data_IF_762493818597
#
_entry.id   IF_762493818597
#
_cell.length_a   1.000
_cell.length_b   1.000
_cell.length_c   1.000
_cell.angle_alpha   90.00
_cell.angle_beta   90.00
_cell.angle_gamma   90.00
#
_symmetry.space_group_name_H-M   'P 1'
#
loop_
_entity.id
_entity.type
_entity.pdbx_description
1 polymer ?
#
# COMPACT_ATOMS: atom_id res chain seq x y z
N UNK A 1 -9.56 32.21 16.11
CA UNK A 1 -9.14 31.74 17.74
C UNK A 1 -7.67 31.81 17.18
N UNK A 2 -6.72 31.82 17.93
CA UNK A 2 -5.10 32.19 17.75
C UNK A 2 -5.03 30.53 18.20
N UNK A 3 -4.50 29.51 17.51
CA UNK A 3 -3.86 28.36 17.73
C UNK A 3 -2.80 27.89 18.71
N UNK A 4 -2.83 27.27 19.74
CA UNK A 4 -2.02 27.15 20.86
C UNK A 4 -1.26 25.91 20.45
N UNK A 5 0.49 26.33 20.34
CA UNK A 5 1.24 24.80 19.68
C UNK A 5 1.86 24.63 21.25
N UNK A 6 2.08 23.58 21.94
CA UNK A 6 2.87 22.82 23.15
C UNK A 6 4.40 22.50 22.51
N UNK A 7 5.36 23.21 23.03
CA UNK A 7 6.73 22.47 22.25
C UNK A 7 7.57 21.58 23.46
N UNK A 8 7.57 20.76 23.23
CA UNK A 8 8.72 20.06 24.10
C UNK A 8 9.90 19.94 23.65
N UNK A 9 11.17 21.27 24.11
CA UNK A 9 12.13 21.11 23.22
C UNK A 9 13.51 21.12 24.59
N UNK A 10 13.91 20.17 25.12
CA UNK A 10 14.92 20.03 26.07
C UNK A 10 16.24 20.48 26.00
N UNK A 11 16.22 20.90 24.67
CA UNK A 11 17.45 21.71 23.80
C UNK A 11 17.42 23.37 23.90
N UNK A 12 16.23 23.81 24.09
CA UNK A 12 16.39 24.80 23.38
C UNK A 12 16.65 25.26 21.90
N UNK A 13 17.11 24.35 21.22
CA UNK A 13 17.72 24.57 19.62
C UNK A 13 16.83 24.77 18.79
N UNK A 14 15.68 23.90 18.88
CA UNK A 14 14.50 24.36 17.75
C UNK A 14 13.37 25.36 18.11
N UNK A 15 13.01 25.15 19.10
CA UNK A 15 12.37 26.30 19.95
C UNK A 15 12.25 27.85 19.19
N UNK A 16 13.31 28.28 18.95
CA UNK A 16 13.51 29.88 18.05
C UNK A 16 13.44 29.53 16.38
N UNK A 17 13.36 28.22 16.09
CA UNK A 17 12.55 28.03 14.66
C UNK A 17 11.47 27.95 14.56
N UNK A 18 10.93 27.38 15.58
CA UNK A 18 8.73 26.77 15.95
C UNK A 18 8.55 28.04 16.45
N UNK A 19 9.50 29.38 17.58
CA UNK A 19 8.60 30.80 17.87
C UNK A 19 8.41 31.11 16.25
N UNK A 20 9.36 31.22 15.11
CA UNK A 20 9.19 32.00 13.84
C UNK A 20 7.73 31.17 12.82
N UNK A 21 8.38 30.31 12.94
CA UNK A 21 7.27 29.23 12.29
C UNK A 21 5.34 29.60 12.76
N UNK A 22 5.17 29.77 14.16
CA UNK A 22 4.00 29.89 15.08
C UNK A 22 3.73 31.55 14.91
N UNK A 23 4.67 32.41 14.85
CA UNK A 23 4.27 33.66 14.45
C UNK A 23 3.88 34.14 12.62
N UNK A 24 4.38 33.10 12.28
CA UNK A 24 3.62 33.53 10.25
C UNK A 24 2.40 33.15 11.10
N UNK A 25 2.25 31.61 11.63
CA UNK A 25 0.61 31.17 11.61
C UNK A 25 -0.27 31.81 12.75
N UNK A 26 0.03 32.79 13.13
CA UNK A 26 -0.96 33.61 14.20
C UNK A 26 -0.98 32.21 15.23
N UNK A 27 0.20 31.84 15.69
CA UNK A 27 0.22 30.85 17.11
C UNK A 27 0.22 30.98 18.01
N UNK A 28 0.12 31.03 19.09
CA UNK A 28 1.16 31.03 20.59
C UNK A 28 1.49 30.22 20.82
N UNK A 29 2.81 29.97 20.96
CA UNK A 29 3.55 28.75 21.74
C UNK A 29 4.04 28.69 22.63
N UNK A 30 3.53 27.78 23.84
CA UNK A 30 4.22 27.41 24.75
C UNK A 30 5.27 26.11 25.06
N UNK A 31 6.59 26.71 25.07
CA UNK A 31 7.81 25.84 25.00
C UNK A 31 7.92 25.02 27.07
N UNK A 32 7.88 23.95 26.39
CA UNK A 32 8.58 23.02 27.70
C UNK A 32 9.81 22.79 27.61
N UNK A 33 10.81 23.04 28.74
CA UNK A 33 12.40 22.35 28.64
C UNK A 33 11.97 21.10 29.24
N UNK A 34 11.23 20.12 29.64
CA UNK A 34 10.90 18.60 29.67
C UNK A 34 9.37 18.29 29.54
N UNK A 35 9.60 16.81 29.43
CA UNK A 35 8.30 16.05 29.60
C UNK A 35 7.55 15.97 30.38
N UNK A 36 8.34 16.31 31.76
CA UNK A 36 7.77 16.26 33.32
C UNK A 36 7.46 17.48 33.30
N UNK A 37 7.83 18.60 32.76
CA UNK A 37 7.20 19.57 32.87
C UNK A 37 5.90 19.91 31.94
N UNK A 38 5.97 19.38 30.57
CA UNK A 38 4.94 19.45 30.09
C UNK A 38 3.40 18.30 30.88
N UNK A 39 3.87 17.27 31.02
CA UNK A 39 3.12 16.02 31.81
C UNK A 39 2.31 17.08 33.15
N UNK A 40 3.17 17.57 34.04
CA UNK A 40 2.87 18.56 35.07
C UNK A 40 1.66 19.43 34.32
N UNK A 41 1.83 20.46 33.62
CA UNK A 41 1.18 21.30 32.98
C UNK A 41 -0.03 21.12 32.42
N UNK A 42 -0.27 19.38 31.61
CA UNK A 42 -1.49 18.71 31.40
C UNK A 42 -2.28 18.35 32.50
N UNK A 43 -1.17 18.01 33.73
CA UNK A 43 -1.86 16.99 35.02
C UNK A 43 -2.58 18.15 35.79
N UNK A 44 -2.29 19.20 35.77
CA UNK A 44 -2.77 20.72 36.75
C UNK A 44 -3.73 21.22 35.77
N UNK A 45 -4.04 20.52 34.73
CA UNK A 45 -5.41 21.33 33.61
C UNK A 45 -5.06 22.44 32.98
N UNK A 46 -3.79 22.89 32.24
CA UNK A 46 -3.13 23.97 31.84
C UNK A 46 -4.24 24.94 32.46
N UNK A 47 -3.56 25.49 33.46
CA UNK A 47 -4.59 27.13 33.49
C UNK A 47 -4.19 28.29 32.54
N UNK A 48 -4.04 27.60 31.09
CA UNK A 48 -3.89 28.77 29.91
C UNK A 48 -5.41 28.63 29.47
N UNK A 49 -5.87 29.75 29.37
CA UNK A 49 -7.06 29.42 28.35
C UNK A 49 -7.39 28.87 27.05
N UNK A 50 -6.57 28.34 26.43
CA UNK A 50 -6.75 27.29 25.38
C UNK A 50 -6.50 26.40 25.26
N UNK A 51 -6.78 24.93 24.78
CA UNK A 51 -6.35 23.46 24.11
C UNK A 51 -5.30 24.17 23.32
N UNK A 52 -4.36 22.88 23.32
CA UNK A 52 -3.57 23.08 22.35
C UNK A 52 -3.71 22.37 20.79
N UNK A 53 -3.47 22.97 19.89
CA UNK A 53 -4.14 22.62 18.37
C UNK A 53 -3.36 21.92 18.03
N UNK A 54 -1.68 21.25 18.72
CA UNK A 54 -0.75 20.62 18.28
C UNK A 54 0.36 20.40 19.53
N UNK A 55 0.49 19.40 19.71
CA UNK A 55 2.16 19.16 20.32
C UNK A 55 3.08 18.77 19.66
N UNK A 56 4.28 19.35 20.09
CA UNK A 56 5.65 18.95 19.15
C UNK A 56 6.85 18.51 19.97
N UNK A 57 7.05 17.37 19.90
CA UNK A 57 8.08 16.60 21.06
C UNK A 57 9.64 16.48 19.57
N UNK A 58 10.37 17.44 20.51
CA UNK A 58 11.62 17.68 19.74
C UNK A 58 12.64 16.24 21.01
N UNK A 59 13.47 15.78 19.94
CA UNK A 59 14.37 14.47 20.32
C UNK A 59 15.77 15.24 19.50
N UNK A 60 16.73 15.57 20.45
CA UNK A 60 17.90 15.94 20.36
C UNK A 60 18.85 14.62 20.10
N UNK A 61 18.67 13.81 21.04
CA UNK A 61 19.60 12.64 21.02
C UNK A 61 19.89 11.83 19.99
N UNK A 62 20.91 11.32 19.80
CA UNK A 62 21.23 10.34 18.55
C UNK A 62 21.42 8.54 18.79
N UNK A 63 20.66 8.57 20.59
CA UNK A 63 20.69 7.19 20.63
C UNK A 63 19.46 6.64 21.19
N UNK A 64 18.48 5.91 21.11
CA UNK A 64 17.74 5.31 21.45
C UNK A 64 17.31 4.89 22.95
N UNK A 65 18.73 4.33 23.66
CA UNK A 65 19.27 4.16 25.07
C UNK A 65 19.12 5.67 25.90
N UNK A 66 18.67 6.62 24.83
CA UNK A 66 19.04 7.68 25.69
C UNK A 66 18.21 8.19 26.63
N UNK A 67 17.94 8.60 27.94
CA UNK A 67 17.04 9.03 28.64
C UNK A 67 15.94 10.05 28.23
N UNK A 68 16.26 10.54 27.31
CA UNK A 68 15.49 12.00 27.04
C UNK A 68 14.91 10.95 25.63
N UNK A 69 14.91 10.01 25.53
CA UNK A 69 14.22 9.45 24.27
C UNK A 69 13.73 8.44 24.78
N UNK A 70 13.51 7.82 25.71
CA UNK A 70 12.83 7.26 26.39
C UNK A 70 11.67 7.74 26.85
N UNK A 71 11.68 9.23 27.12
CA UNK A 71 11.24 10.14 27.86
C UNK A 71 10.14 10.89 27.10
N UNK A 72 10.28 10.60 26.21
CA UNK A 72 9.57 11.43 24.85
C UNK A 72 8.81 10.21 24.27
N UNK A 73 9.24 8.77 23.36
CA UNK A 73 8.51 7.71 24.13
C UNK A 73 6.96 8.00 24.61
N UNK A 74 7.31 7.38 26.12
CA UNK A 74 6.79 7.70 27.00
C UNK A 74 5.83 8.57 26.99
N UNK A 75 5.73 10.05 26.93
CA UNK A 75 4.99 11.18 26.90
C UNK A 75 4.30 11.02 25.58
N UNK A 76 4.72 10.56 24.40
CA UNK A 76 3.84 10.21 23.48
C UNK A 76 2.63 9.34 23.66
N UNK A 77 3.02 7.87 24.80
CA UNK A 77 2.08 7.06 24.55
C UNK A 77 1.55 7.59 25.54
N UNK A 78 1.61 8.35 26.80
CA UNK A 78 0.74 8.99 27.85
C UNK A 78 -0.29 9.82 27.59
N UNK A 79 0.13 10.70 25.88
CA UNK A 79 -0.70 12.02 24.96
C UNK A 79 -1.92 11.03 24.79
N UNK A 80 -1.26 10.49 24.00
CA UNK A 80 -2.40 8.53 23.11
C UNK A 80 -3.05 8.55 24.69
N UNK A 81 -2.99 8.26 25.39
CA UNK A 81 -3.88 7.51 26.40
C UNK A 81 -4.85 8.45 26.91
N UNK A 82 -4.33 9.72 26.60
CA UNK A 82 -5.26 10.58 27.40
C UNK A 82 -6.20 10.86 26.87
N UNK A 83 -7.39 10.86 27.25
CA UNK A 83 -8.92 10.70 26.45
C UNK A 83 -8.77 12.55 25.92
N UNK A 84 -8.85 13.35 26.83
CA UNK A 84 -8.64 14.71 26.42
C UNK A 84 -7.74 15.65 25.24
N UNK A 85 -6.77 14.69 25.43
CA UNK A 85 -5.61 15.24 24.24
C UNK A 85 -5.58 14.05 22.98
N UNK A 86 -6.24 12.74 23.02
CA UNK A 86 -6.16 11.95 21.95
C UNK A 86 -6.61 12.91 20.98
N UNK A 87 -7.17 13.51 20.90
CA UNK A 87 -7.71 14.20 19.35
C UNK A 87 -6.81 15.22 18.80
N UNK A 88 -5.55 16.18 19.95
CA UNK A 88 -4.36 16.41 19.28
C UNK A 88 -3.41 15.83 18.55
N UNK A 89 -3.05 16.90 17.28
CA UNK A 89 -1.83 15.76 16.69
C UNK A 89 -0.83 15.98 17.60
N UNK A 90 0.08 15.42 17.95
CA UNK A 90 1.31 15.04 17.96
C UNK A 90 2.37 14.76 17.41
N UNK A 91 3.74 15.61 16.90
CA UNK A 91 4.33 15.22 15.98
C UNK A 91 6.02 15.53 17.14
N UNK A 92 6.66 14.46 16.42
CA UNK A 92 8.10 14.13 17.04
C UNK A 92 8.79 14.30 15.94
N UNK A 93 9.58 15.48 16.40
CA UNK A 93 10.83 15.64 15.64
C UNK A 93 12.23 15.46 16.04
N UNK A 94 12.92 14.53 15.28
CA UNK A 94 14.15 13.89 15.71
C UNK A 94 14.92 13.41 14.37
N UNK A 95 16.05 12.45 15.14
CA UNK A 95 17.37 11.82 13.99
C UNK A 95 16.09 10.99 13.17
N UNK A 96 17.36 11.18 11.82
CA UNK A 96 16.48 10.16 10.98
C UNK A 96 16.90 8.84 11.00
N UNK A 97 15.93 7.83 11.55
CA UNK A 97 16.90 6.71 12.12
C UNK A 97 15.41 5.63 12.41
N UNK A 98 15.83 4.42 11.57
CA UNK A 98 14.60 3.47 11.69
C UNK A 98 14.04 3.32 13.07
N UNK A 99 14.96 3.12 14.02
CA UNK A 99 14.64 2.84 15.65
C UNK A 99 13.85 4.07 16.18
N UNK A 100 13.85 5.37 15.81
CA UNK A 100 13.00 6.39 16.29
C UNK A 100 11.53 6.15 15.80
N UNK A 101 11.31 6.15 14.53
CA UNK A 101 10.71 6.41 13.55
C UNK A 101 9.45 4.93 14.49
N UNK A 102 10.18 3.60 14.66
CA UNK A 102 9.34 2.31 14.92
C UNK A 102 8.99 2.54 16.51
N UNK A 103 9.61 3.38 17.43
CA UNK A 103 9.63 3.52 18.27
C UNK A 103 8.42 4.80 19.11
N UNK A 104 7.69 5.02 17.76
CA UNK A 104 6.55 6.14 18.03
C UNK A 104 5.30 5.83 17.19
N UNK A 105 5.91 4.44 16.56
CA UNK A 105 4.50 4.30 15.52
C UNK A 105 3.08 3.73 16.60
N UNK A 106 2.15 4.42 16.25
CA UNK A 106 0.85 4.54 17.22
C UNK A 106 0.64 4.83 17.68
N UNK A 107 2.15 5.99 18.66
CA UNK A 107 1.90 6.90 19.96
C UNK A 107 1.86 8.34 19.35
N UNK A 108 2.45 8.31 17.76
CA UNK A 108 2.17 10.29 17.57
C UNK A 108 1.22 10.07 16.08
N UNK A 109 1.07 11.27 15.75
CA UNK A 109 0.66 11.76 14.83
C UNK A 109 1.36 11.33 13.42
N UNK A 110 2.78 11.75 13.79
CA UNK A 110 3.48 11.79 12.74
C UNK A 110 5.22 12.16 13.04
N UNK A 111 5.82 11.03 12.96
CA UNK A 111 7.48 11.34 12.88
C UNK A 111 8.03 12.15 12.01
N UNK A 112 9.31 13.29 12.51
CA UNK A 112 9.95 14.02 11.02
C UNK A 112 11.40 13.98 11.61
N UNK A 113 11.56 13.06 10.60
CA UNK A 113 13.36 12.99 10.65
C UNK A 113 14.02 14.27 10.39
N UNK A 114 14.71 14.59 11.09
CA UNK A 114 16.26 15.35 10.63
C UNK A 114 17.85 15.24 10.15
N UNK A 115 17.58 15.63 9.19
CA UNK A 115 18.04 17.34 8.80
C UNK A 115 17.14 17.35 7.79
N UNK A 116 16.36 18.77 8.62
CA UNK A 116 15.12 19.18 7.19
C UNK A 116 15.38 20.80 7.05
N UNK A 117 15.32 21.48 5.64
CA UNK A 117 15.04 22.83 5.74
C UNK A 117 14.18 23.47 6.59
N UNK A 118 13.94 24.91 6.79
CA UNK A 118 13.35 25.28 7.80
C UNK A 118 11.99 25.45 6.71
N UNK A 119 11.89 25.95 5.31
CA UNK A 119 10.75 25.73 4.29
C UNK A 119 9.84 24.94 4.50
N UNK A 120 10.62 23.28 4.62
CA UNK A 120 10.08 21.70 4.73
C UNK A 120 9.45 21.80 5.90
N UNK A 121 9.52 22.30 7.01
CA UNK A 121 9.43 22.24 8.30
C UNK A 121 8.07 22.96 8.33
N UNK A 122 8.54 24.00 7.81
CA UNK A 122 7.24 25.03 8.37
C UNK A 122 5.80 24.26 6.94
N UNK A 123 6.35 24.44 6.07
CA UNK A 123 5.57 23.44 5.34
C UNK A 123 4.41 22.27 5.81
N UNK A 124 5.12 21.42 6.08
CA UNK A 124 4.73 20.20 6.86
C UNK A 124 3.68 20.71 8.09
N UNK A 125 4.42 21.33 8.93
CA UNK A 125 3.66 22.22 10.03
C UNK A 125 2.13 22.83 9.28
N UNK A 126 2.43 23.80 8.61
CA UNK A 126 1.37 24.07 8.11
C UNK A 126 0.08 23.16 7.66
N UNK A 127 0.90 22.18 6.62
CA UNK A 127 -0.43 21.13 5.91
C UNK A 127 -1.33 20.46 7.04
N UNK A 128 -0.75 20.51 8.37
CA UNK A 128 -1.10 19.63 9.24
C UNK A 128 -2.13 20.42 10.28
N UNK A 129 -1.97 21.73 10.58
CA UNK A 129 -2.88 22.21 10.72
C UNK A 129 -4.18 22.89 10.06
N UNK A 130 -4.15 23.16 8.84
CA UNK A 130 -5.38 22.77 7.62
C UNK A 130 -5.88 21.53 8.06
N UNK A 131 -5.31 20.63 8.22
CA UNK A 131 -6.24 19.16 7.91
C UNK A 131 -6.80 19.22 9.50
N UNK A 132 -6.18 19.67 10.64
CA UNK A 132 -6.93 19.37 11.56
C UNK A 132 -8.93 20.40 11.26
N UNK A 133 -8.24 21.66 11.09
CA UNK A 133 -9.41 22.61 10.70
C UNK A 133 -10.50 21.68 9.72
N UNK A 134 -10.68 20.81 8.91
CA UNK A 134 -11.19 19.99 7.86
C UNK A 134 -11.57 18.91 8.53
N UNK A 135 -11.55 18.57 9.65
CA UNK A 135 -12.11 17.28 10.71
C UNK A 135 -13.77 17.92 10.53
N UNK A 136 -14.78 17.46 9.95
CA UNK A 136 -16.10 17.84 10.68
C UNK A 136 -16.52 17.38 11.96
N UNK A 137 -16.60 18.35 13.06
CA UNK A 137 -17.37 18.20 14.21
C UNK A 137 -18.42 17.35 14.21
N UNK A 138 -17.78 15.94 14.72
CA UNK A 138 -18.98 14.71 14.62
C UNK A 138 -19.27 14.88 15.97
N UNK A 139 -20.31 15.83 16.20
CA UNK A 139 -21.50 15.95 17.15
C UNK A 139 -22.12 14.49 17.21
N UNK A 140 -21.94 13.78 18.23
CA UNK A 140 -22.29 12.26 18.23
C UNK A 140 -23.39 12.64 19.17
N UNK A 141 -24.99 12.97 19.22
CA UNK A 141 -26.06 13.15 19.62
C UNK A 141 -26.61 11.54 19.70
N UNK A 142 -27.23 10.96 18.62
CA UNK A 142 -27.63 10.07 18.27
C UNK A 142 -26.94 8.60 18.63
N UNK A 143 -27.52 7.83 19.23
CA UNK A 143 -27.23 5.92 19.13
C UNK A 143 -27.98 5.50 18.17
N UNK A 144 -26.89 5.26 17.18
CA UNK A 144 -27.12 4.15 16.40
C UNK A 144 -27.42 2.99 16.62
N UNK A 145 -28.55 2.23 16.94
CA UNK A 145 -28.68 0.89 17.31
C UNK A 145 -28.14 0.26 15.79
N UNK A 146 -27.11 -0.60 15.92
CA UNK A 146 -27.09 -1.67 14.96
C UNK A 146 -28.05 -2.99 14.47
N UNK A 147 -29.31 -2.83 15.24
CA UNK A 147 -30.06 -3.79 15.24
C UNK A 147 -30.91 -4.59 14.09
N UNK A 148 -31.52 -3.60 13.42
CA UNK A 148 -32.28 -3.56 12.12
C UNK A 148 -31.90 -4.17 10.97
N UNK A 149 -30.19 -4.36 10.61
CA UNK A 149 -29.82 -5.04 9.34
C UNK A 149 -29.74 -6.08 9.05
N UNK A 150 -29.68 -6.94 10.02
CA UNK A 150 -29.71 -8.32 9.61
C UNK A 150 -30.76 -9.33 9.33
N UNK A 151 -32.02 -8.70 9.75
CA UNK A 151 -33.16 -9.74 9.43
C UNK A 151 -33.71 -10.42 8.02
N UNK A 152 -32.82 -10.40 7.30
CA UNK A 152 -32.87 -11.17 5.85
C UNK A 152 -32.03 -11.77 5.26
N UNK A 153 -31.40 -12.84 5.90
CA UNK A 153 -30.59 -13.64 5.60
C UNK A 153 -30.57 -15.07 5.99
N UNK A 154 -32.17 -15.85 6.83
CA UNK A 154 -32.01 -17.05 7.08
C UNK A 154 -32.84 -18.23 6.30
N UNK A 155 -32.68 -19.13 5.43
CA UNK A 155 -32.94 -20.16 5.01
C UNK A 155 -31.83 -20.87 4.28
N UNK A 156 -30.83 -21.63 5.12
CA UNK A 156 -30.44 -22.95 4.69
C UNK A 156 -29.54 -23.42 3.68
N UNK A 157 -28.40 -24.94 4.00
CA UNK A 157 -27.06 -24.22 3.13
C UNK A 157 -26.98 -25.15 1.98
N UNK A 158 -25.71 -24.97 1.15
CA UNK A 158 -25.48 -25.76 0.45
C UNK A 158 -23.76 -25.87 1.22
N UNK A 159 -23.65 -27.16 1.93
CA UNK A 159 -21.89 -27.36 2.42
C UNK A 159 -21.63 -27.38 1.04
N UNK A 160 -20.17 -27.45 0.64
CA UNK A 160 -19.39 -27.91 -0.03
C UNK A 160 -18.18 -27.48 1.14
N UNK A 161 -17.35 -29.14 1.40
CA UNK A 161 -16.62 -29.20 1.96
C UNK A 161 -15.34 -29.39 1.20
N UNK A 162 -14.47 -28.26 1.80
CA UNK A 162 -13.30 -28.24 1.63
C UNK A 162 -12.34 -28.99 2.68
N UNK A 163 -11.58 -30.42 1.74
CA UNK A 163 -10.80 -31.46 2.55
C UNK A 163 -9.88 -30.76 2.97
N UNK A 164 -9.15 -30.48 4.15
CA UNK A 164 -8.09 -30.62 4.90
C UNK A 164 -7.02 -31.14 4.69
N UNK A 165 -6.23 -30.89 3.91
CA UNK A 165 -4.94 -32.34 4.19
C UNK A 165 -4.12 -32.17 4.89
N UNK A 166 -4.02 -32.99 5.66
CA UNK A 166 -3.57 -33.53 6.69
C UNK A 166 -2.12 -33.32 6.40
N UNK A 167 -1.26 -32.79 6.81
CA UNK A 167 0.44 -32.91 7.33
C UNK A 167 0.73 -33.58 8.20
N UNK A 168 1.65 -34.20 7.38
CA UNK A 168 2.77 -35.75 8.10
C UNK A 168 3.86 -35.56 7.68
N UNK A 169 5.26 -35.07 8.03
CA UNK A 169 6.33 -34.64 7.86
C UNK A 169 7.63 -35.32 8.06
N UNK A 170 8.43 -35.78 7.49
CA UNK A 170 9.21 -36.32 6.45
C UNK A 170 10.38 -37.64 6.67
N UNK A 171 10.40 -38.59 5.74
CA UNK A 171 11.07 -39.34 5.36
C UNK A 171 12.22 -38.93 4.15
N UNK A 172 13.38 -39.15 4.28
CA UNK A 172 14.89 -38.62 3.34
C UNK A 172 14.68 -39.67 2.82
N UNK A 173 14.73 -40.30 1.35
CA UNK A 173 15.25 -41.37 0.66
C UNK A 173 16.33 -40.60 -0.27
N UNK A 174 17.52 -41.27 0.00
CA UNK A 174 18.60 -40.70 -0.73
C UNK A 174 18.84 -41.23 -2.12
N UNK A 175 18.70 -40.68 -3.66
CA UNK A 175 19.26 -41.20 -4.69
C UNK A 175 20.40 -41.10 -4.92
N UNK A 176 20.92 -42.15 -5.84
CA UNK A 176 22.22 -42.60 -6.32
C UNK A 176 22.34 -42.12 -7.81
N UNK A 177 23.86 -41.70 -7.91
CA UNK A 177 23.62 -41.25 -9.07
C UNK A 177 23.85 -42.69 -10.08
N UNK A 178 23.21 -41.88 -11.26
CA UNK A 178 23.66 -42.81 -12.71
C UNK A 178 24.10 -42.74 -13.66
N UNK A 179 25.55 -42.72 -14.04
CA UNK A 179 26.70 -42.70 -15.25
C UNK A 179 25.78 -43.27 -16.38
N UNK A 180 26.92 -42.56 -17.50
CA UNK A 180 27.42 -42.47 -18.68
C UNK A 180 27.05 -43.94 -19.17
N UNK A 181 26.26 -44.00 -20.68
CA UNK A 181 27.25 -44.86 -21.68
C UNK A 181 27.85 -44.26 -22.70
N UNK A 182 28.93 -45.38 -22.98
CA UNK A 182 29.71 -44.63 -24.32
C UNK A 182 29.65 -45.55 -25.58
N UNK A 183 29.37 -45.07 -26.45
CA UNK A 183 29.54 -45.92 -28.21
C UNK A 183 29.49 -47.39 -28.63
N UNK A 184 28.38 -47.17 -29.27
CA UNK A 184 28.85 -48.65 -30.55
C UNK A 184 28.33 -48.51 -32.06
N UNK A 185 28.96 -48.60 -33.03
CA UNK A 185 29.27 -48.47 -33.85
C UNK A 185 28.70 -49.53 -35.19
N UNK A 186 28.14 -49.05 -36.06
CA UNK A 186 28.08 -49.78 -37.37
C UNK A 186 26.34 -49.66 -38.51
N UNK A 187 27.20 -49.06 -39.27
CA UNK A 187 27.34 -49.75 -40.91
C UNK A 187 24.99 -50.19 -41.26
N UNK A 188 24.94 -49.08 -42.45
CA UNK A 188 24.85 -49.80 -43.35
C UNK A 188 23.35 -49.79 -44.61
N UNK A 189 23.20 -49.19 -45.27
CA UNK A 189 22.06 -49.23 -46.62
C UNK A 189 21.19 -48.15 -46.92
N UNK A 190 21.30 -48.65 -48.54
CA UNK A 190 21.04 -47.50 -49.44
C UNK A 190 19.31 -47.09 -49.48
N UNK A 191 19.11 -46.28 -49.63
CA UNK A 191 18.31 -45.96 -51.12
C UNK A 191 17.00 -45.12 -51.42
N UNK A 192 16.78 -44.33 -52.11
CA UNK A 192 15.82 -44.07 -52.98
C UNK A 192 15.35 -42.17 -52.18
N UNK A 193 15.78 -41.32 -53.23
CA UNK A 193 15.69 -39.96 -53.43
C UNK A 193 13.90 -40.05 -54.13
N UNK A 194 13.33 -38.88 -53.04
CA UNK A 194 12.03 -38.75 -54.56
C UNK A 194 12.48 -36.91 -54.50
N UNK A 195 12.66 -36.26 -55.74
CA UNK A 195 11.79 -35.62 -56.22
C UNK A 195 11.57 -33.96 -55.35
N UNK A 196 12.41 -33.21 -55.89
CA UNK A 196 12.09 -31.30 -54.99
C UNK A 196 10.75 -31.29 -56.04
N UNK A 197 9.75 -30.81 -55.57
CA UNK A 197 8.71 -29.76 -55.82
C UNK A 197 8.47 -28.39 -55.45
N UNK A 198 9.61 -27.67 -56.34
CA UNK A 198 10.01 -26.13 -55.82
C UNK A 198 8.15 -25.47 -55.68
N UNK A 199 8.23 -25.24 -54.52
CA UNK A 199 6.80 -24.76 -53.91
C UNK A 199 7.01 -23.01 -53.84
N UNK A 200 6.72 -22.33 -55.12
CA UNK A 200 6.67 -20.72 -55.24
C UNK A 200 6.38 -19.86 -53.68
N UNK A 201 7.38 -19.18 -53.07
CA UNK A 201 7.11 -18.22 -52.44
C UNK A 201 6.20 -17.34 -52.66
N UNK A 202 5.21 -17.19 -52.06
CA UNK A 202 4.38 -16.07 -52.20
C UNK A 202 4.90 -15.10 -50.91
N UNK A 203 5.26 -14.41 -52.03
CA UNK A 203 5.37 -12.77 -50.71
C UNK A 203 4.18 -12.64 -50.05
N UNK A 204 4.17 -12.61 -48.77
CA UNK A 204 3.57 -12.00 -47.79
C UNK A 204 3.84 -10.54 -47.71
N UNK A 205 2.54 -10.12 -48.15
CA UNK A 205 2.76 -8.36 -48.48
C UNK A 205 2.95 -7.66 -46.69
N UNK A 206 3.83 -6.94 -46.52
CA UNK A 206 3.81 -6.34 -44.52
C UNK A 206 2.06 -5.92 -44.30
N UNK A 207 2.07 -6.74 -42.95
CA UNK A 207 0.81 -6.41 -42.39
C UNK A 207 1.15 -5.01 -42.02
N UNK A 208 0.59 -4.01 -42.41
CA UNK A 208 0.46 -3.11 -42.25
C UNK A 208 0.27 -2.72 -40.58
N UNK A 209 0.44 -2.70 -39.37
CA UNK A 209 0.13 -2.56 -37.72
C UNK A 209 -0.94 -1.20 -37.97
N UNK A 210 -2.16 -1.85 -37.35
CA UNK A 210 -3.07 -0.66 -37.80
C UNK A 210 -2.76 0.22 -36.78
N UNK A 211 -2.73 1.46 -36.70
CA UNK A 211 -2.21 2.65 -36.16
C UNK A 211 -2.92 2.47 -34.86
N UNK A 212 -2.52 2.61 -34.21
CA UNK A 212 -2.92 2.61 -32.66
C UNK A 212 -3.49 4.26 -32.67
N UNK A 213 -4.79 4.67 -33.28
CA UNK A 213 -5.22 5.74 -32.76
C UNK A 213 -5.25 5.77 -31.22
N UNK A 214 -4.59 6.84 -30.44
CA UNK A 214 -5.03 6.88 -29.15
C UNK A 214 -6.42 7.34 -28.59
N UNK A 215 -7.39 6.79 -28.98
CA UNK A 215 -8.54 6.39 -28.51
C UNK A 215 -8.34 7.15 -26.90
N UNK A 216 -8.93 7.90 -26.87
CA UNK A 216 -9.17 8.64 -25.33
C UNK A 216 -10.62 7.99 -24.34
N UNK A 217 -9.55 6.43 -23.77
CA UNK A 217 -10.91 5.85 -23.48
C UNK A 217 -11.26 6.68 -22.43
N UNK A 218 -13.03 6.20 -21.84
CA UNK A 218 -13.39 7.34 -20.79
C UNK A 218 -12.48 6.37 -19.72
N UNK A 219 -11.91 7.34 -19.48
CA UNK A 219 -10.63 6.92 -18.05
C UNK A 219 -11.10 7.70 -16.61
N UNK A 220 -11.41 6.84 -16.23
CA UNK A 220 -12.30 7.27 -14.28
C UNK A 220 -10.76 7.63 -13.90
N UNK A 221 -9.20 7.36 -14.54
CA UNK A 221 -8.44 8.46 -13.80
C UNK A 221 -8.24 9.47 -14.61
N UNK A 222 -8.88 10.15 -15.49
CA UNK A 222 -9.04 11.32 -15.83
C UNK A 222 -9.84 12.36 -15.00
N UNK A 223 -10.61 11.50 -13.76
CA UNK A 223 -10.81 12.08 -12.41
C UNK A 223 -9.94 12.62 -11.31
N UNK A 224 -8.81 11.74 -11.90
CA UNK A 224 -7.51 11.89 -11.06
C UNK A 224 -7.00 13.38 -11.31
N UNK A 225 -6.99 13.99 -10.11
CA UNK A 225 -6.50 15.81 -9.96
C UNK A 225 -5.34 15.73 -10.17
N UNK A 226 -4.68 16.93 -10.56
CA UNK A 226 -3.01 16.74 -10.81
C UNK A 226 -1.69 16.32 -9.51
N UNK A 227 -2.68 17.32 -8.32
CA UNK A 227 -2.08 16.76 -7.24
C UNK A 227 -1.96 15.53 -6.87
N UNK A 228 -2.84 14.39 -6.72
CA UNK A 228 -3.28 12.67 -7.31
C UNK A 228 -1.48 12.53 -8.01
N UNK A 229 -1.49 12.96 -9.14
CA UNK A 229 -0.83 12.10 -10.11
C UNK A 229 0.81 12.64 -9.31
N UNK A 230 0.96 13.92 -8.77
CA UNK A 230 2.51 14.32 -8.50
C UNK A 230 2.71 13.61 -6.92
N UNK A 231 1.69 13.47 -6.20
CA UNK A 231 1.87 12.44 -5.18
C UNK A 231 2.05 10.74 -5.83
N UNK A 232 1.51 10.71 -6.70
CA UNK A 232 2.17 8.86 -7.14
C UNK A 232 3.52 9.03 -7.50
N UNK A 233 4.10 10.54 -8.05
CA UNK A 233 5.41 10.39 -9.13
C UNK A 233 6.55 10.79 -7.55
N UNK A 234 6.04 11.33 -6.15
CA UNK A 234 6.93 11.57 -5.43
C UNK A 234 7.07 10.14 -4.71
N UNK A 235 5.65 9.37 -4.17
CA UNK A 235 6.23 7.96 -3.62
C UNK A 235 7.01 6.85 -4.81
N UNK A 236 6.61 7.49 -6.11
CA UNK A 236 8.03 6.52 -7.00
C UNK A 236 8.96 7.01 -6.27
N UNK A 237 9.47 7.89 -6.13
CA UNK A 237 10.79 8.01 -5.82
C UNK A 237 11.54 7.66 -4.30
N UNK A 238 10.18 7.76 -3.53
CA UNK A 238 10.38 7.53 -2.21
C UNK A 238 10.54 5.67 -2.08
N UNK A 239 9.71 5.01 -3.29
CA UNK A 239 9.73 3.70 -3.24
C UNK A 239 11.16 3.13 -3.62
N UNK A 240 11.76 3.84 -4.61
CA UNK A 240 12.75 3.31 -5.04
C UNK A 240 14.46 3.20 -4.06
N UNK A 241 13.73 3.80 -2.64
CA UNK A 241 15.18 4.04 -1.84
C UNK A 241 14.59 2.93 -0.87
N UNK A 242 13.46 2.39 -0.85
CA UNK A 242 12.76 1.30 0.29
C UNK A 242 13.63 -0.14 0.40
N UNK A 243 14.15 -0.51 1.15
CA UNK A 243 14.51 -1.81 1.22
C UNK A 243 13.65 -3.04 0.97
N UNK A 244 13.27 -3.03 0.18
CA UNK A 244 11.64 -4.07 0.01
C UNK A 244 12.80 -5.13 -1.55
N UNK A 245 12.05 -6.07 -1.00
CA UNK A 245 12.28 -7.51 -1.84
C UNK A 245 12.33 -6.65 -3.27
N UNK A 246 12.88 -7.52 -4.58
CA UNK A 246 12.73 -6.64 -5.88
C UNK A 246 11.17 -6.57 -6.21
N UNK A 247 10.84 -7.63 -6.02
CA UNK A 247 8.97 -8.17 -6.37
C UNK A 247 8.16 -7.20 -5.84
N UNK A 248 8.39 -6.45 -4.62
CA UNK A 248 7.56 -5.72 -4.27
C UNK A 248 7.58 -3.98 -4.78
N UNK A 249 8.78 -4.13 -5.29
CA UNK A 249 9.63 -2.29 -5.68
C UNK A 249 8.36 -2.48 -7.11
N UNK A 250 9.03 -4.00 -7.65
CA UNK A 250 8.67 -3.77 -9.21
C UNK A 250 6.74 -3.87 -9.11
N UNK A 251 5.94 -4.59 -8.28
CA UNK A 251 4.83 -4.82 -8.17
C UNK A 251 4.27 -3.05 -7.79
N UNK A 252 4.80 -2.67 -6.79
CA UNK A 252 4.56 -1.02 -6.27
C UNK A 252 4.44 0.01 -7.54
N UNK A 253 5.73 -0.16 -8.42
CA UNK A 253 6.20 0.48 -9.66
C UNK A 253 4.61 0.32 -11.02
N UNK A 254 4.37 -0.90 -10.78
CA UNK A 254 3.65 -1.50 -11.90
C UNK A 254 2.13 -0.68 -11.85
N UNK A 255 1.53 -1.14 -10.40
CA UNK A 255 0.99 -0.24 -9.69
C UNK A 255 0.53 1.35 -10.12
N UNK A 256 1.18 1.93 -9.68
CA UNK A 256 1.29 3.29 -9.92
C UNK A 256 1.47 3.72 -11.37
N UNK A 257 1.68 2.75 -12.46
CA UNK A 257 1.31 2.64 -13.80
C UNK A 257 0.29 2.25 -14.15
N UNK A 258 -0.57 1.96 -13.65
CA UNK A 258 -1.73 1.13 -14.10
C UNK A 258 -2.55 2.22 -13.28
N UNK A 259 -2.58 3.22 -12.00
CA UNK A 259 -3.00 4.33 -11.62
C UNK A 259 -2.69 5.20 -12.28
N UNK A 260 -1.54 5.53 -13.01
CA UNK A 260 -1.42 6.85 -13.93
C UNK A 260 -2.20 6.82 -15.46
N UNK A 261 -2.60 5.71 -15.37
CA UNK A 261 -3.23 5.24 -17.27
C UNK A 261 -2.23 4.83 -18.01
N UNK A 262 -0.34 4.64 -17.57
CA UNK A 262 0.16 4.28 -18.21
C UNK A 262 0.76 2.51 -18.37
N UNK A 263 -0.57 1.89 -19.22
CA UNK A 263 -0.78 0.31 -19.28
C UNK A 263 0.30 0.10 -19.60
N UNK A 264 0.82 0.79 -20.91
CA UNK A 264 2.59 -0.05 -21.51
C UNK A 264 3.83 -0.07 -20.42
N UNK A 265 3.62 0.61 -19.97
CA UNK A 265 4.90 0.74 -18.88
C UNK A 265 4.46 -0.51 -17.87
N UNK A 266 3.41 -0.30 -17.48
CA UNK A 266 2.71 -1.53 -16.61
C UNK A 266 3.05 -2.70 -16.73
N UNK A 267 2.83 -3.12 -18.27
CA UNK A 267 2.78 -4.16 -18.88
C UNK A 267 4.28 -4.97 -19.07
N UNK A 268 5.30 -4.20 -19.63
CA UNK A 268 6.67 -4.32 -19.45
C UNK A 268 6.97 -4.76 -18.32
N UNK A 269 6.76 -4.21 -17.02
CA UNK A 269 7.07 -4.37 -15.35
C UNK A 269 6.85 -5.98 -15.44
N UNK A 270 5.30 -6.22 -15.46
CA UNK A 270 4.63 -7.35 -15.28
C UNK A 270 5.34 -8.59 -16.29
N UNK A 271 5.71 -8.62 -17.42
CA UNK A 271 6.18 -9.31 -18.32
C UNK A 271 7.40 -9.14 -18.27
N UNK A 272 8.09 -8.58 -17.99
CA UNK A 272 9.96 -8.21 -18.23
C UNK A 272 10.07 -9.52 -17.80
N UNK A 273 11.24 -10.42 -18.29
CA UNK A 273 12.28 -11.33 -17.65
C UNK A 273 13.21 -11.04 -16.16
N UNK A 274 12.85 -11.48 -15.38
CA UNK A 274 13.30 -10.65 -14.05
C UNK A 274 12.48 -9.91 -13.66
N UNK A 275 11.30 -9.72 -13.74
CA UNK A 275 9.73 -8.58 -13.36
C UNK A 275 9.26 -9.18 -12.65
N UNK A 276 7.77 -9.60 -12.68
CA UNK A 276 6.64 -9.69 -12.15
C UNK A 276 6.62 -11.52 -12.52
N UNK A 277 7.16 -11.93 -13.73
CA UNK A 277 6.58 -13.30 -14.37
C UNK A 277 7.42 -14.25 -14.04
N UNK A 278 8.19 -14.19 -12.71
CA UNK A 278 8.63 -15.32 -12.11
C UNK A 278 7.44 -15.34 -11.01
N UNK A 279 6.66 -16.51 -10.78
CA UNK A 279 5.40 -17.19 -10.16
C UNK A 279 6.49 -17.40 -8.88
N UNK A 280 7.50 -17.47 -8.69
CA UNK A 280 7.96 -18.38 -7.27
C UNK A 280 8.68 -17.37 -6.34
N UNK A 281 7.53 -16.47 -6.39
CA UNK A 281 7.60 -15.48 -5.16
C UNK A 281 7.97 -16.34 -4.02
N UNK A 282 8.83 -16.42 -3.30
CA UNK A 282 9.31 -17.69 -2.26
C UNK A 282 8.55 -17.54 -1.42
N UNK A 283 7.82 -16.09 -0.56
CA UNK A 283 7.10 -15.78 0.49
C UNK A 283 5.55 -15.56 -0.11
N UNK A 284 4.56 -15.80 0.82
CA UNK A 284 3.50 -15.29 0.92
C UNK A 284 3.24 -13.66 0.38
N UNK A 285 3.61 -12.80 1.16
CA UNK A 285 3.62 -11.44 0.81
C UNK A 285 4.03 -10.85 -0.20
N UNK A 286 4.83 -12.06 -0.79
CA UNK A 286 5.65 -10.93 -2.25
C UNK A 286 4.37 -11.79 -3.33
N UNK A 287 4.00 -12.97 -3.52
CA UNK A 287 2.77 -13.19 -4.16
C UNK A 287 2.04 -12.89 -4.01
N UNK A 288 1.69 -12.37 -3.27
CA UNK A 288 -0.12 -11.27 -3.04
C UNK A 288 0.27 -10.08 -4.10
N UNK A 289 1.19 -9.48 -3.76
CA UNK A 289 1.68 -8.01 -4.39
C UNK A 289 1.75 -8.53 -6.22
N UNK A 290 1.94 -9.48 -6.32
CA UNK A 290 2.21 -9.78 -7.81
C UNK A 290 0.36 -10.30 -8.27
N UNK A 291 -0.22 -10.81 -7.68
CA UNK A 291 -1.34 -11.29 -7.95
C UNK A 291 -2.76 -10.35 -7.91
N UNK A 292 -2.25 -9.12 -6.64
CA UNK A 292 -3.31 -8.32 -7.28
C UNK A 292 -2.87 -7.24 -8.06
N UNK A 293 -1.29 -6.44 -8.31
CA UNK A 293 -0.91 -5.92 -9.71
C UNK A 293 -1.77 -6.44 -10.98
N UNK A 294 -1.39 -8.23 -11.26
CA UNK A 294 -1.90 -8.45 -12.16
C UNK A 294 -3.76 -8.73 -12.71
N UNK A 295 -4.39 -8.51 -11.28
CA UNK A 295 -5.66 -8.92 -11.34
C UNK A 295 -6.02 -7.13 -11.48
N UNK A 296 -5.01 -5.94 -11.02
CA UNK A 296 -5.62 -4.37 -11.53
C UNK A 296 -5.50 -4.19 -13.23
N UNK A 297 -4.19 -4.99 -13.42
CA UNK A 297 -3.61 -4.64 -14.85
C UNK A 297 -4.76 -5.13 -15.89
N UNK A 298 -4.98 -6.33 -15.41
CA UNK A 298 -5.76 -6.95 -16.58
C UNK A 298 -7.51 -6.17 -16.66
N UNK A 299 -8.25 -6.19 -15.73
CA UNK A 299 -9.01 -4.92 -14.65
C UNK A 299 -9.07 -3.46 -15.61
N UNK A 300 -7.76 -2.65 -15.76
CA UNK A 300 -7.62 -1.73 -16.60
C UNK A 300 -7.55 -1.94 -17.87
N UNK A 301 -7.07 -2.92 -18.53
CA UNK A 301 -7.23 -3.43 -20.02
C UNK A 301 -8.56 -3.78 -20.38
N UNK A 302 -9.12 -4.78 -20.10
CA UNK A 302 -11.14 -4.58 -19.87
C UNK A 302 -11.54 -3.24 -19.75
N UNK A 303 -10.85 -2.27 -19.32
CA UNK A 303 -12.07 -0.96 -19.20
C UNK A 303 -11.55 -0.15 -20.15
N UNK A 304 -10.69 -0.30 -21.00
CA UNK A 304 -9.87 0.08 -22.11
C UNK A 304 -10.37 -0.57 -23.80
N UNK A 305 -10.42 -1.32 -23.32
CA UNK A 305 -10.84 -2.12 -24.72
C UNK A 305 -12.18 -1.98 -25.33
N UNK A 306 -12.76 -1.96 -26.40
CA UNK A 306 -13.68 -1.73 -27.04
C UNK A 306 -14.45 -2.93 -27.55
N UNK A 307 -13.76 -4.14 -27.35
CA UNK A 307 -14.11 -5.62 -28.74
C UNK A 307 -14.78 -5.87 -26.62
N UNK A 308 -16.22 -6.23 -26.68
CA UNK A 308 -16.64 -7.04 -25.59
C UNK A 308 -15.73 -8.39 -25.24
N UNK A 309 -15.78 -9.45 -26.16
CA UNK A 309 -15.68 -10.29 -26.30
C UNK A 309 -13.50 -10.42 -25.12
N UNK A 310 -12.98 -9.63 -25.78
CA UNK A 310 -11.46 -9.31 -25.45
C UNK A 310 -12.22 -8.62 -23.64
N UNK A 311 -12.52 -7.99 -23.25
CA UNK A 311 -13.16 -7.52 -22.12
C UNK A 311 -13.29 -8.52 -21.18
N UNK A 312 -14.25 -9.39 -21.51
CA UNK A 312 -14.69 -10.88 -20.74
C UNK A 312 -13.61 -11.61 -20.90
N UNK A 313 -12.22 -11.86 -21.52
CA UNK A 313 -11.04 -12.27 -21.47
C UNK A 313 -10.36 -12.33 -20.37
N UNK A 314 -9.78 -10.38 -20.43
CA UNK A 314 -9.12 -9.90 -19.26
C UNK A 314 -9.81 -9.67 -17.67
N UNK A 315 -11.02 -9.66 -17.84
CA UNK A 315 -12.36 -10.16 -16.48
C UNK A 315 -11.80 -11.29 -16.15
N UNK A 316 -12.22 -12.15 -16.72
CA UNK A 316 -11.44 -13.58 -16.19
C UNK A 316 -10.19 -13.66 -16.01
N UNK A 317 -9.30 -13.33 -16.46
CA UNK A 317 -7.73 -13.37 -15.88
C UNK A 317 -7.88 -12.54 -14.61
N UNK A 318 -8.45 -11.33 -14.80
CA UNK A 318 -8.18 -10.19 -13.43
C UNK A 318 -8.94 -11.61 -12.19
N UNK A 319 -10.08 -11.94 -12.18
CA UNK A 319 -11.16 -12.71 -11.58
C UNK A 319 -9.65 -14.03 -11.20
N UNK A 320 -8.83 -14.46 -12.07
CA UNK A 320 -8.31 -15.66 -11.42
C UNK A 320 -7.11 -15.40 -10.79
N UNK A 321 -6.31 -14.23 -11.31
CA UNK A 321 -5.20 -12.89 -10.39
C UNK A 321 -6.09 -13.13 -9.25
N UNK A 322 -7.10 -12.70 -8.88
CA UNK A 322 -7.72 -12.05 -7.83
C UNK A 322 -8.14 -12.93 -6.50
N UNK A 323 -8.71 -14.08 -7.35
CA UNK A 323 -8.25 -15.57 -6.23
C UNK A 323 -7.33 -15.96 -5.79
N UNK A 324 -5.79 -16.03 -5.99
CA UNK A 324 -4.76 -16.65 -5.40
C UNK A 324 -4.18 -15.29 -5.00
N UNK A 325 -4.61 -14.09 -5.23
CA UNK A 325 -4.66 -13.23 -4.15
C UNK A 325 -4.72 -12.98 -3.04
N UNK A 326 -6.15 -13.47 -3.09
CA UNK A 326 -6.79 -13.43 -1.88
C UNK A 326 -6.59 -14.40 -1.12
N UNK A 327 -6.23 -15.83 -1.37
CA UNK A 327 -5.12 -17.13 -0.88
C UNK A 327 -4.37 -16.69 -0.04
N UNK A 328 -3.41 -16.07 -1.55
CA UNK A 328 -1.41 -15.94 -0.56
C UNK A 328 -1.97 -14.24 0.46
N UNK A 329 -3.00 -13.50 0.58
CA UNK A 329 -3.66 -13.25 1.92
C UNK A 329 -3.64 -14.02 3.07
N UNK A 330 -4.34 -14.85 2.85
CA UNK A 330 -5.00 -15.53 4.23
C UNK A 330 -4.04 -15.45 5.43
N UNK A 331 -4.25 -15.12 6.57
CA UNK A 331 -3.87 -14.82 7.84
C UNK A 331 -3.46 -13.36 7.96
N UNK A 332 -3.02 -12.73 7.14
CA UNK A 332 -3.03 -11.38 6.75
C UNK A 332 -3.69 -9.84 6.76
N UNK A 333 -4.47 -9.71 8.15
CA UNK A 333 -5.75 -9.40 8.32
C UNK A 333 -6.06 -8.18 7.67
N UNK A 334 -5.36 -6.98 7.32
CA UNK A 334 -5.47 -5.76 6.65
C UNK A 334 -5.11 -6.13 4.92
N UNK A 335 -4.38 -6.79 4.41
CA UNK A 335 -4.52 -7.05 3.57
C UNK A 335 -5.18 -8.53 2.60
N UNK A 336 -6.13 -9.12 3.47
CA UNK A 336 -7.12 -10.25 3.02
C UNK A 336 -8.16 -9.41 2.93
N UNK A 337 -8.53 -8.20 3.50
CA UNK A 337 -9.53 -7.15 3.56
C UNK A 337 -9.88 -6.78 2.15
N UNK A 338 -8.32 -6.10 1.64
CA UNK A 338 -8.04 -5.48 0.75
C UNK A 338 -8.15 -5.99 -0.49
N UNK A 339 -7.82 -7.48 -0.50
CA UNK A 339 -7.56 -9.11 -1.93
C UNK A 339 -9.36 -8.78 -2.27
N UNK A 340 -9.96 -9.08 -0.75
CA UNK A 340 -11.52 -9.38 -1.44
C UNK A 340 -12.37 -8.08 -1.63
N UNK A 341 -11.79 -7.03 -1.56
CA UNK A 341 -12.11 -5.80 -1.97
C UNK A 341 -12.07 -6.00 -3.99
N UNK A 342 -10.73 -5.82 -3.91
CA UNK A 342 -10.52 -6.13 -5.57
C UNK A 342 -11.51 -7.34 -5.89
N UNK A 343 -11.14 -8.59 -5.13
CA UNK A 343 -12.35 -9.80 -6.08
C UNK A 343 -13.62 -9.15 -6.32
N UNK A 344 -14.50 -8.67 -5.07
CA UNK A 344 -15.59 -7.95 -5.71
C UNK A 344 -15.82 -7.01 -6.75
N UNK A 345 -14.64 -6.21 -6.91
CA UNK A 345 -14.34 -5.47 -7.90
C UNK A 345 -14.46 -6.14 -9.08
N UNK A 346 -13.84 -7.19 -9.09
CA UNK A 346 -13.60 -7.99 -10.51
C UNK A 346 -15.19 -8.91 -10.84
N UNK A 347 -15.75 -9.37 -9.92
CA UNK A 347 -17.02 -9.89 -10.03
C UNK A 347 -18.57 -9.08 -10.14
N UNK A 348 -17.92 -7.79 -9.85
CA UNK A 348 -18.84 -6.54 -10.70
C UNK A 348 -18.51 -6.21 -12.06
N UNK A 349 -17.27 -6.41 -12.27
CA UNK A 349 -16.93 -6.11 -13.97
C UNK A 349 -17.09 -7.36 -14.76
N UNK A 350 -17.63 -8.47 -13.98
CA UNK A 350 -18.05 -9.64 -14.71
C UNK A 350 -19.46 -9.86 -14.97
N UNK A 351 -20.13 -8.83 -14.33
CA UNK A 351 -21.68 -8.82 -14.11
C UNK A 351 -22.49 -9.71 -12.86
N UNK A 352 -21.61 -10.04 -12.06
CA UNK A 352 -21.95 -10.76 -11.21
C UNK A 352 -22.21 -10.26 -9.50
N UNK A 353 -22.98 -9.26 -10.06
CA UNK A 353 -23.12 -8.14 -8.81
C UNK A 353 -23.67 -9.22 -7.56
N UNK A 354 -24.45 -10.26 -7.32
CA UNK A 354 -24.65 -10.95 -5.96
C UNK A 354 -23.34 -11.49 -5.37
N UNK A 355 -22.48 -12.16 -6.20
CA UNK A 355 -20.78 -12.57 -5.67
C UNK A 355 -20.15 -11.52 -5.01
N UNK A 356 -20.36 -10.03 -6.03
CA UNK A 356 -19.24 -8.99 -5.64
C UNK A 356 -20.09 -8.23 -4.06
N UNK A 357 -21.26 -8.52 -4.02
CA UNK A 357 -21.44 -8.00 -2.57
C UNK A 357 -21.24 -8.64 -1.64
N UNK A 358 -21.34 -10.00 -1.20
CA UNK A 358 -20.93 -11.22 -0.66
C UNK A 358 -19.39 -10.28 -0.33
N UNK A 359 -18.49 -10.50 -1.23
CA UNK A 359 -17.01 -10.30 -1.32
C UNK A 359 -16.70 -8.94 -0.47
N UNK A 360 -17.72 -7.55 -1.01
CA UNK A 360 -17.47 -6.44 -0.13
C UNK A 360 -17.91 -6.53 1.05
N UNK A 361 -19.30 -7.43 1.49
CA UNK A 361 -19.75 -7.79 3.10
C UNK A 361 -18.30 -8.55 3.67
N UNK A 362 -17.67 -9.39 3.36
CA UNK A 362 -16.76 -10.09 3.91
C UNK A 362 -15.54 -9.00 4.04
N UNK A 363 -15.14 -8.38 3.06
CA UNK A 363 -13.93 -7.10 3.28
C UNK A 363 -14.68 -6.41 4.24
N UNK A 364 -15.21 -5.72 4.37
CA UNK A 364 -15.90 -5.00 5.68
C UNK A 364 -15.64 -5.50 7.02
N UNK A 365 -15.86 -6.85 6.90
CA UNK A 365 -16.19 -7.51 8.45
C UNK A 365 -14.64 -7.83 8.81
N UNK A 366 -13.52 -8.07 7.71
CA UNK A 366 -11.88 -8.23 7.96
C UNK A 366 -11.44 -6.62 8.11
N UNK A 367 -11.87 -5.40 7.76
CA UNK A 367 -11.61 -4.69 8.00
C UNK A 367 -11.41 -3.67 9.56
#
# INVERSE_FOLDING_TARGET
MKHNIAVVDPSGKISGILFSIAAELDAAVHGFGSADEFSRAVDHKMQVADDPAMVIICIVHSSADHPGFKAAVSLAGQLKGNSALSSIPVFVIGPDRAEFTTGFTGACSRYIPLPLKKSELKELLIASLVNVQEQPEYTSDEPVTIAESFALADSEPGHEHFESAKTDDPGYVVLPAADKPAAADKRGGKAAAPRAKKKKAAAAAPRKKPATGKKKGLNWLSRLTMPEKRQAAKIFADVSGLNAGEVVQQSIKAQLYIISGDLDKADKIINSPGGLSDRNASLPFDSRFYFRTMAMHNLALAENESVERVKRDFVEKALSACKESVKAAAGLRPYYADSLTLCATCYWAAGKYRKALKFWGRAVAEA
#
